data_IF_654934895935
#
_entry.id   IF_654934895935
#
_cell.length_a   1.000
_cell.length_b   1.000
_cell.length_c   1.000
_cell.angle_alpha   90.00
_cell.angle_beta   90.00
_cell.angle_gamma   90.00
#
_symmetry.space_group_name_H-M   'P 1'
#
loop_
_entity.id
_entity.type
_entity.pdbx_description
1 polymer ?
#
# COMPACT_ATOMS: atom_id res chain seq x y z
N UNK A 1 35.06 35.06 -15.13
CA UNK A 1 35.93 34.67 -14.62
C UNK A 1 35.20 34.50 -13.18
N UNK A 2 34.05 35.93 -12.97
CA UNK A 2 33.30 35.77 -11.64
C UNK A 2 32.42 34.46 -11.61
N UNK A 3 31.59 34.96 -12.51
CA UNK A 3 30.35 33.58 -12.51
C UNK A 3 31.50 32.00 -11.80
N UNK A 4 31.93 31.78 -12.94
CA UNK A 4 32.82 30.44 -12.45
C UNK A 4 32.24 30.53 -11.37
N UNK A 5 33.26 31.41 -10.56
CA UNK A 5 33.54 30.98 -9.06
C UNK A 5 32.80 30.82 -8.17
N UNK A 6 31.84 32.06 -8.06
CA UNK A 6 30.74 31.90 -7.44
C UNK A 6 29.99 30.34 -7.63
N UNK A 7 29.71 29.96 -9.09
CA UNK A 7 29.00 28.30 -9.25
C UNK A 7 30.05 27.66 -8.52
N UNK A 8 30.74 27.93 -8.61
CA UNK A 8 32.18 26.65 -8.21
C UNK A 8 31.96 26.87 -6.51
N UNK A 9 31.44 27.75 -5.71
CA UNK A 9 31.35 27.82 -4.29
C UNK A 9 30.01 27.46 -3.90
N UNK A 10 29.01 27.69 -4.53
CA UNK A 10 27.67 27.17 -4.50
C UNK A 10 27.46 25.51 -4.59
N UNK A 11 28.41 25.29 -5.45
CA UNK A 11 28.34 23.22 -5.41
C UNK A 11 28.87 23.00 -4.39
N UNK A 12 30.42 23.36 -3.91
CA UNK A 12 31.02 23.35 -2.61
C UNK A 12 29.88 23.27 -1.48
N UNK A 13 29.09 24.47 -1.17
CA UNK A 13 28.58 24.43 0.08
C UNK A 13 27.38 23.28 0.15
N UNK A 14 26.64 23.51 -1.18
CA UNK A 14 25.36 22.33 -1.11
C UNK A 14 26.14 20.80 -0.78
N UNK A 15 27.25 20.56 -1.46
CA UNK A 15 28.07 19.51 -0.82
C UNK A 15 27.86 18.87 0.36
N UNK A 16 28.52 19.96 1.08
CA UNK A 16 28.84 20.34 2.78
C UNK A 16 27.66 20.09 3.47
N UNK A 17 26.23 20.18 3.36
CA UNK A 17 24.64 20.35 4.00
C UNK A 17 24.42 19.34 3.33
N UNK A 18 25.06 18.33 2.74
CA UNK A 18 24.26 17.27 1.76
C UNK A 18 24.89 15.89 3.32
N UNK A 19 25.74 16.14 3.60
CA UNK A 19 26.83 15.44 4.78
C UNK A 19 26.21 15.15 6.24
N UNK A 20 24.93 15.22 6.25
CA UNK A 20 24.31 15.21 7.60
C UNK A 20 24.98 14.23 8.42
N UNK A 21 25.49 13.91 9.56
CA UNK A 21 26.62 12.89 9.99
C UNK A 21 25.47 12.93 11.62
N UNK A 22 24.02 11.66 11.28
CA UNK A 22 23.43 11.18 11.82
C UNK A 22 23.85 10.92 13.37
N UNK A 23 23.32 11.85 14.90
CA UNK A 23 23.43 11.51 16.45
C UNK A 23 23.38 9.86 16.38
N UNK A 24 22.50 9.27 15.77
CA UNK A 24 22.59 7.88 15.61
C UNK A 24 21.93 7.43 14.36
N UNK A 25 22.42 5.89 14.63
CA UNK A 25 22.14 5.12 13.21
C UNK A 25 21.14 3.84 12.97
N UNK A 26 20.16 3.36 12.81
CA UNK A 26 19.69 2.15 12.87
C UNK A 26 19.72 1.54 11.73
N UNK A 27 20.30 0.13 11.74
CA UNK A 27 20.29 -0.65 10.65
C UNK A 27 19.87 -1.65 10.64
N UNK A 28 18.46 -1.73 10.08
CA UNK A 28 17.58 -2.97 9.86
C UNK A 28 18.54 -3.61 8.67
N UNK A 29 18.59 -5.26 9.06
CA UNK A 29 19.24 -5.89 8.27
C UNK A 29 18.05 -6.83 7.25
N UNK A 30 18.58 -7.73 6.30
CA UNK A 30 17.80 -8.76 5.63
C UNK A 30 16.71 -9.45 7.10
N UNK A 31 17.45 -9.97 8.16
CA UNK A 31 16.84 -11.04 9.09
C UNK A 31 15.71 -10.30 9.70
N UNK A 32 15.91 -8.57 9.78
CA UNK A 32 15.12 -8.12 10.65
C UNK A 32 13.84 -7.35 10.01
N UNK A 33 13.80 -7.56 8.50
CA UNK A 33 12.81 -7.69 7.69
C UNK A 33 12.22 -8.98 7.38
N UNK A 34 13.25 -10.00 7.37
CA UNK A 34 12.21 -11.24 7.48
C UNK A 34 11.41 -11.48 8.80
N UNK A 35 11.69 -11.15 9.75
CA UNK A 35 10.97 -11.08 11.33
C UNK A 35 9.75 -9.91 10.60
N UNK A 36 9.94 -8.69 10.35
CA UNK A 36 8.65 -7.53 10.30
C UNK A 36 7.73 -8.13 8.98
N UNK A 37 8.38 -9.39 7.89
CA UNK A 37 7.02 -10.31 7.64
C UNK A 37 6.12 -11.09 8.11
N UNK A 38 7.12 -11.30 9.30
CA UNK A 38 5.78 -12.43 10.05
C UNK A 38 4.69 -11.92 10.87
N UNK A 39 5.68 -10.42 10.90
CA UNK A 39 4.81 -9.88 12.18
C UNK A 39 3.53 -9.12 11.25
N UNK A 40 3.53 -8.75 9.77
CA UNK A 40 2.61 -8.32 9.02
C UNK A 40 1.47 -9.20 8.70
N UNK A 41 1.86 -10.87 8.57
CA UNK A 41 1.74 -11.73 8.09
C UNK A 41 0.51 -11.59 8.85
N UNK A 42 0.99 -11.30 10.17
CA UNK A 42 -0.39 -11.76 11.63
C UNK A 42 -1.38 -10.72 11.53
N UNK A 43 -1.17 -9.58 11.37
CA UNK A 43 -1.75 -8.16 11.23
C UNK A 43 -2.28 -8.10 10.08
N UNK A 44 -1.98 -8.59 9.18
CA UNK A 44 -2.41 -8.00 7.81
C UNK A 44 -4.24 -8.63 7.59
N UNK A 45 -3.96 -10.44 8.38
CA UNK A 45 -5.16 -10.71 8.23
C UNK A 45 -6.67 -10.52 8.89
N UNK A 46 -6.41 -9.71 9.65
CA UNK A 46 -7.49 -9.25 10.98
C UNK A 46 -7.46 -7.59 9.93
N UNK A 47 -6.91 -7.25 9.79
CA UNK A 47 -7.03 -5.50 8.74
C UNK A 47 -7.99 -5.75 7.48
N UNK A 48 -7.31 -7.15 6.71
CA UNK A 48 -8.50 -7.07 5.30
C UNK A 48 -9.63 -7.51 5.82
N UNK A 49 -9.92 -8.64 6.88
CA UNK A 49 -11.33 -9.36 7.57
C UNK A 49 -12.22 -8.12 8.00
N UNK A 50 -11.76 -6.97 8.08
CA UNK A 50 -12.67 -5.88 8.75
C UNK A 50 -12.02 -4.64 7.78
N UNK A 51 -11.87 -4.74 6.52
CA UNK A 51 -12.21 -3.53 5.42
C UNK A 51 -13.76 -3.78 5.21
N UNK A 52 -14.79 -2.92 5.67
CA UNK A 52 -15.86 -2.20 4.85
C UNK A 52 -15.78 -1.55 3.61
N UNK A 53 -16.45 -1.92 3.24
CA UNK A 53 -17.08 -1.83 1.23
C UNK A 53 -18.41 -0.93 1.52
N UNK A 54 -18.32 0.53 0.68
CA UNK A 54 -19.59 1.10 0.84
C UNK A 54 -20.53 0.34 -0.03
N UNK A 55 -21.43 0.55 -0.13
CA UNK A 55 -22.91 0.26 -0.73
C UNK A 55 -22.72 1.44 -2.28
N UNK A 56 -23.08 0.09 -3.43
CA UNK A 56 -23.00 0.96 -4.33
C UNK A 56 -24.54 0.51 -5.14
N UNK A 57 -24.66 1.84 -5.59
CA UNK A 57 -26.10 2.26 -6.19
C UNK A 57 -26.24 2.93 -7.58
N UNK A 58 -26.68 2.69 -8.23
CA UNK A 58 -26.63 3.04 -10.32
C UNK A 58 -28.00 2.63 -11.04
N UNK A 59 -28.22 3.69 -11.78
CA UNK A 59 -29.21 3.30 -12.54
C UNK A 59 -29.16 3.57 -14.18
N UNK A 60 -28.99 2.31 -15.00
CA UNK A 60 -28.65 1.92 -16.29
C UNK A 60 -30.02 2.06 -17.23
N UNK A 61 -30.61 3.31 -18.25
CA UNK A 61 -31.49 3.48 -18.59
C UNK A 61 -33.08 2.98 -17.51
N UNK A 62 -33.91 2.35 -18.06
CA UNK A 62 -35.01 1.56 -17.41
C UNK A 62 -34.09 0.46 -16.25
N UNK A 63 -33.54 0.58 -16.08
CA UNK A 63 -32.61 -0.58 -15.11
C UNK A 63 -32.06 0.33 -13.84
N UNK A 64 -32.53 -0.12 -12.68
CA UNK A 64 -31.99 0.31 -11.49
C UNK A 64 -31.45 -0.92 -10.68
N UNK A 65 -30.05 -1.00 -10.01
CA UNK A 65 -29.09 -1.63 -9.38
C UNK A 65 -28.73 -0.81 -8.41
N UNK A 66 -28.48 -1.91 -7.07
CA UNK A 66 -28.02 -1.93 -5.77
C UNK A 66 -27.26 -3.01 -4.88
N UNK A 67 -26.48 -2.94 -4.99
CA UNK A 67 -25.30 -3.57 -4.49
C UNK A 67 -25.05 -3.42 -2.79
N UNK A 68 -25.60 -4.09 -1.74
CA UNK A 68 -25.42 -2.98 -0.42
C UNK A 68 -25.04 -4.31 0.65
N UNK A 69 -24.71 -3.87 1.86
CA UNK A 69 -24.58 -4.73 2.89
C UNK A 69 -23.10 -5.76 2.94
N UNK A 70 -22.28 -5.25 2.25
CA UNK A 70 -20.81 -5.94 1.88
C UNK A 70 -19.82 -6.69 3.25
N UNK A 71 -19.98 -7.82 3.04
CA UNK A 71 -19.49 -8.46 4.34
C UNK A 71 -18.51 -9.45 4.20
N UNK A 72 -17.53 -9.57 4.28
CA UNK A 72 -16.45 -9.94 4.67
C UNK A 72 -16.23 -11.38 5.43
N UNK A 73 -16.05 -12.35 4.69
CA UNK A 73 -16.15 -13.36 6.07
C UNK A 73 -15.28 -14.33 6.06
N UNK A 74 -14.03 -13.95 5.07
CA UNK A 74 -13.00 -14.73 4.52
C UNK A 74 -12.02 -14.58 4.45
N UNK A 75 -10.84 -13.74 4.87
CA UNK A 75 -9.59 -13.54 3.83
C UNK A 75 -8.72 -14.82 4.08
N UNK A 76 -8.09 -15.07 3.10
CA UNK A 76 -6.94 -16.12 3.15
C UNK A 76 -5.31 -15.46 2.42
N UNK A 77 -4.72 -15.64 3.24
CA UNK A 77 -3.01 -15.21 2.54
C UNK A 77 -1.92 -16.21 2.69
N UNK A 78 -1.81 -16.47 1.29
CA UNK A 78 -1.00 -18.06 1.56
C UNK A 78 0.60 -17.80 2.04
N UNK A 79 0.71 -16.34 0.87
CA UNK A 79 1.92 -16.12 0.55
C UNK A 79 2.03 -14.13 0.50
N UNK A 80 3.11 -14.36 1.67
CA UNK A 80 3.62 -12.63 1.85
C UNK A 80 5.04 -12.73 1.49
N UNK A 81 5.38 -11.82 0.91
CA UNK A 81 7.17 -11.59 0.57
C UNK A 81 7.45 -10.03 0.68
N UNK A 82 8.58 -10.16 1.44
CA UNK A 82 8.76 -8.71 1.85
C UNK A 82 10.29 -8.38 1.91
N UNK A 83 11.04 -7.66 0.65
CA UNK A 83 12.64 -7.41 0.35
C UNK A 83 12.75 -5.85 0.23
N UNK A 84 13.88 -5.35 0.64
CA UNK A 84 14.42 -4.16 0.21
C UNK A 84 14.97 -4.07 -1.33
N UNK A 85 14.14 -2.82 -1.67
CA UNK A 85 14.43 -2.56 -2.96
C UNK A 85 15.64 -1.13 -3.58
N UNK A 86 16.58 -1.33 -3.68
CA UNK A 86 17.35 -0.64 -3.68
C UNK A 86 17.34 0.34 -4.77
N UNK A 87 16.44 -0.27 -6.34
CA UNK A 87 16.26 0.37 -7.36
C UNK A 87 14.85 1.54 -6.79
N UNK A 88 14.16 1.13 -6.00
CA UNK A 88 13.18 2.11 -5.70
C UNK A 88 13.40 2.96 -4.52
N UNK A 89 14.34 2.76 -4.27
CA UNK A 89 15.05 3.38 -2.37
C UNK A 89 13.43 2.80 -1.46
N UNK A 90 13.62 2.00 -1.21
CA UNK A 90 12.32 1.57 -0.61
C UNK A 90 12.62 -0.29 -0.39
N UNK A 91 10.78 -0.12 0.47
CA UNK A 91 10.69 -1.35 0.76
C UNK A 91 9.78 -2.00 0.02
N UNK A 92 9.46 -3.51 -0.36
CA UNK A 92 8.75 -4.05 -1.74
C UNK A 92 7.93 -5.13 -0.61
N UNK A 93 6.99 -4.83 -0.58
CA UNK A 93 5.81 -5.69 0.28
C UNK A 93 5.02 -6.40 -0.93
N UNK A 94 4.84 -7.90 -1.61
CA UNK A 94 4.18 -8.69 -2.36
C UNK A 94 3.25 -9.87 -1.50
N UNK A 95 2.16 -9.68 -2.21
CA UNK A 95 1.24 -10.55 -1.59
C UNK A 95 0.90 -11.66 -2.85
N UNK A 96 1.06 -13.02 -2.69
CA UNK A 96 0.68 -13.61 -3.82
C UNK A 96 -0.38 -15.09 -3.10
N UNK A 97 -1.37 -14.65 -4.17
CA UNK A 97 -2.76 -16.32 -3.62
C UNK A 97 -3.21 -16.18 -2.70
N UNK A 98 -3.69 -14.78 -2.81
CA UNK A 98 -4.63 -13.97 -1.61
C UNK A 98 -6.21 -14.49 -2.44
N UNK A 99 -6.93 -14.68 -1.06
CA UNK A 99 -8.73 -14.89 -1.47
C UNK A 99 -9.33 -14.28 -0.56
N UNK A 100 -10.63 -13.48 -0.91
CA UNK A 100 -11.52 -13.23 -0.09
C UNK A 100 -12.99 -13.32 -0.20
N UNK A 101 -13.46 -13.85 0.75
CA UNK A 101 -14.42 -14.19 0.56
C UNK A 101 -15.90 -13.21 0.81
N UNK A 102 -16.64 -12.75 -0.18
CA UNK A 102 -17.53 -11.70 0.10
C UNK A 102 -18.42 -12.13 0.05
N UNK A 103 -20.17 -11.68 0.80
CA UNK A 103 -21.07 -11.92 0.82
C UNK A 103 -21.99 -10.68 0.07
N UNK A 104 -22.51 -10.02 -0.50
CA UNK A 104 -23.38 -8.88 -0.54
C UNK A 104 -24.83 -9.42 -1.07
N UNK A 105 -25.69 -8.11 -0.32
CA UNK A 105 -27.13 -8.38 -1.15
C UNK A 105 -27.13 -7.08 -2.26
N UNK A 106 -27.64 -7.77 -3.64
CA UNK A 106 -28.07 -7.28 -4.56
C UNK A 106 -29.52 -7.27 -5.39
N UNK A 107 -30.21 -5.79 -5.32
CA UNK A 107 -31.54 -5.72 -6.00
C UNK A 107 -31.41 -5.52 -7.70
N UNK A 108 -32.41 -5.44 -8.14
CA UNK A 108 -32.11 -4.80 -9.67
C UNK A 108 -33.76 -4.88 -9.56
N UNK A 109 -33.98 -4.22 -10.54
CA UNK A 109 -35.54 -3.36 -10.50
C UNK A 109 -35.51 -2.78 -12.01
N UNK A 110 -36.56 -3.42 -12.82
CA UNK A 110 -36.65 -2.62 -13.72
C UNK A 110 -37.73 -1.86 -14.00
N UNK A 111 -38.04 -0.44 -14.97
CA UNK A 111 -39.19 0.10 -14.36
C UNK A 111 -39.83 0.00 -16.08
N UNK A 112 -41.46 -0.89 -16.42
CA UNK A 112 -41.65 -1.15 -17.58
C UNK A 112 -42.89 -0.41 -16.92
N UNK A 113 -42.54 0.38 -18.40
CA UNK A 113 -43.56 1.65 -18.41
C UNK A 113 -45.21 1.82 -18.04
#
# INVERSE_FOLDING_TARGET
MARTITLLMLCVTIGLTVTQNPGVKIRVTAKGVDYAKNVARASLVPLLNNIRLDDVEGRQGKTSYRLHNFRTSNVRIPNINMHLNPGQRGLTLSLRNFGIDIHLDYRVSYRVL
#
